data_IF_482197743311
#
_entry.id   IF_482197743311
#
_cell.length_a   1.000
_cell.length_b   1.000
_cell.length_c   1.000
_cell.angle_alpha   90.00
_cell.angle_beta   90.00
_cell.angle_gamma   90.00
#
_symmetry.space_group_name_H-M   'P 1'
#
loop_
_entity.id
_entity.type
_entity.pdbx_description
1 polymer ?
#
# COMPACT_ATOMS: atom_id res chain seq x y z
N UNK A 1 -11.89 -29.12 -4.91
CA UNK A 1 -13.30 -29.19 -4.66
C UNK A 1 -13.11 -28.12 -3.71
N UNK A 2 -13.99 -26.40 -3.96
CA UNK A 2 -13.91 -25.35 -3.72
C UNK A 2 -15.57 -25.45 -2.42
N UNK A 3 -14.86 -24.90 -1.18
CA UNK A 3 -15.97 -25.02 -0.53
C UNK A 3 -17.58 -24.16 -0.89
N UNK A 4 -18.57 -25.01 -0.48
CA UNK A 4 -19.69 -24.12 -0.90
C UNK A 4 -20.21 -23.01 -0.70
N UNK A 5 -19.63 -22.36 0.44
CA UNK A 5 -19.53 -21.45 1.38
C UNK A 5 -19.00 -20.10 0.34
N UNK A 6 -17.97 -20.73 -0.13
CA UNK A 6 -16.84 -19.69 -1.22
C UNK A 6 -17.89 -19.06 -2.30
N UNK A 7 -19.05 -20.09 -2.85
CA UNK A 7 -19.35 -19.95 -3.95
C UNK A 7 -20.61 -18.72 -3.39
N UNK A 8 -21.69 -19.27 -2.69
CA UNK A 8 -22.36 -17.93 -1.80
C UNK A 8 -21.57 -16.53 -1.58
N UNK A 9 -20.56 -16.72 -0.73
CA UNK A 9 -20.15 -15.29 -0.49
C UNK A 9 -19.65 -14.26 -1.63
N UNK A 10 -19.14 -15.28 -2.81
CA UNK A 10 -18.77 -14.26 -4.71
C UNK A 10 -20.50 -14.00 -4.56
N UNK A 11 -21.81 -14.68 -4.93
CA UNK A 11 -22.75 -14.43 -5.33
C UNK A 11 -23.30 -13.26 -4.68
N UNK A 12 -23.03 -13.07 -3.04
CA UNK A 12 -23.83 -12.06 -2.25
C UNK A 12 -22.96 -10.73 -2.00
N UNK A 13 -22.26 -10.36 -3.12
CA UNK A 13 -21.15 -9.32 -3.25
C UNK A 13 -20.64 -9.09 -1.95
N UNK A 14 -19.39 -10.47 -1.69
CA UNK A 14 -18.88 -10.21 -1.24
C UNK A 14 -17.47 -9.23 -1.36
N UNK A 15 -17.37 -7.94 -0.32
CA UNK A 15 -16.07 -7.45 -0.58
C UNK A 15 -14.89 -8.23 -1.22
N UNK A 16 -14.56 -7.44 -2.02
CA UNK A 16 -13.47 -7.51 -3.25
C UNK A 16 -11.98 -7.82 -2.21
N UNK A 17 -11.33 -9.04 -2.16
CA UNK A 17 -10.06 -9.13 -1.61
C UNK A 17 -9.58 -8.29 -1.36
N UNK A 18 -9.33 -6.95 -2.07
CA UNK A 18 -8.09 -6.29 -2.39
C UNK A 18 -8.94 -4.95 -1.71
N UNK A 19 -9.99 -4.58 -1.22
CA UNK A 19 -10.70 -3.85 -0.34
C UNK A 19 -10.78 -4.37 0.68
N UNK A 20 -10.59 -5.83 1.25
CA UNK A 20 -10.59 -5.99 2.70
C UNK A 20 -9.09 -6.13 2.58
N UNK A 21 -8.32 -6.24 2.04
CA UNK A 21 -6.61 -5.82 2.17
C UNK A 21 -6.49 -4.65 2.65
N UNK A 22 -7.22 -3.58 1.36
CA UNK A 22 -7.02 -2.32 2.08
C UNK A 22 -7.03 -1.66 3.46
N UNK A 23 -8.35 -2.29 3.96
CA UNK A 23 -8.58 -1.88 5.87
C UNK A 23 -7.19 -2.68 6.06
N UNK A 24 -6.64 -3.58 5.37
CA UNK A 24 -5.40 -3.85 6.26
C UNK A 24 -3.72 -2.68 6.42
N UNK A 25 -4.09 -2.42 4.89
CA UNK A 25 -2.88 -1.61 5.26
C UNK A 25 -2.54 -0.52 6.37
N UNK A 26 -1.61 -0.28 6.36
CA UNK A 26 -0.68 0.89 7.19
C UNK A 26 -1.37 2.28 6.55
N UNK A 27 -1.14 2.44 5.64
CA UNK A 27 -1.33 3.62 5.40
C UNK A 27 -2.78 3.68 4.21
N UNK A 28 -3.49 4.24 4.42
CA UNK A 28 -5.05 5.07 3.80
C UNK A 28 -4.62 5.27 2.36
N UNK A 29 -5.61 4.95 1.69
CA UNK A 29 -6.05 5.31 -0.01
C UNK A 29 -5.06 6.58 -0.76
N UNK A 30 -5.64 7.97 -0.01
CA UNK A 30 -5.36 8.95 -0.33
C UNK A 30 -3.39 9.01 0.46
N UNK A 31 -3.42 8.48 1.33
CA UNK A 31 -1.59 8.55 2.08
C UNK A 31 -1.04 8.35 0.35
N UNK A 32 -1.15 6.54 0.35
CA UNK A 32 -1.12 5.52 -0.80
C UNK A 32 -0.50 6.41 -2.26
N UNK A 33 -1.61 7.32 -2.68
CA UNK A 33 -1.56 7.83 -4.01
C UNK A 33 -0.65 8.82 -3.87
N UNK A 34 -0.39 9.97 -2.41
CA UNK A 34 0.59 10.42 -2.67
C UNK A 34 1.66 10.27 -2.58
N UNK A 35 2.28 8.78 -1.69
CA UNK A 35 3.39 8.26 -1.59
C UNK A 35 3.86 8.13 -3.61
N UNK A 36 2.71 7.37 -4.42
CA UNK A 36 2.45 6.49 -5.39
C UNK A 36 3.19 7.92 -6.56
N UNK A 37 2.40 8.81 -6.21
CA UNK A 37 2.76 9.91 -7.42
C UNK A 37 4.07 10.73 -6.94
N UNK A 38 4.50 10.76 -5.93
CA UNK A 38 5.95 10.83 -5.41
C UNK A 38 6.78 10.12 -5.96
N UNK A 39 7.00 9.06 -6.14
CA UNK A 39 7.83 8.17 -6.75
C UNK A 39 7.47 7.75 -8.19
N UNK A 40 6.35 8.02 -8.64
CA UNK A 40 6.05 8.14 -9.94
C UNK A 40 7.08 9.60 -10.86
N UNK A 41 7.04 11.01 -9.89
CA UNK A 41 7.20 11.83 -10.35
C UNK A 41 9.52 11.90 -10.54
N UNK A 42 9.77 11.01 -9.12
CA UNK A 42 11.30 10.77 -9.25
C UNK A 42 11.66 9.87 -10.18
N UNK A 43 10.87 8.90 -10.37
CA UNK A 43 10.75 8.30 -11.86
C UNK A 43 11.17 8.64 -12.73
N UNK A 44 10.32 9.76 -13.53
CA UNK A 44 10.38 10.33 -14.75
C UNK A 44 11.45 11.67 -14.74
N UNK A 45 12.22 11.88 -13.49
CA UNK A 45 13.40 12.67 -13.07
C UNK A 45 14.32 12.20 -13.23
N UNK A 46 14.35 10.56 -13.56
CA UNK A 46 15.82 9.73 -13.93
C UNK A 46 16.55 9.51 -12.52
N UNK A 47 15.24 9.31 -11.60
CA UNK A 47 16.05 9.30 -9.90
C UNK A 47 15.06 7.91 -9.53
N UNK A 48 15.43 7.04 -9.92
CA UNK A 48 14.45 5.57 -9.42
C UNK A 48 14.62 5.59 -7.82
N UNK A 49 13.43 5.71 -7.50
CA UNK A 49 13.57 5.58 -5.65
C UNK A 49 14.17 4.24 -5.23
N UNK A 50 14.82 4.36 -4.20
CA UNK A 50 15.16 3.18 -3.59
C UNK A 50 14.33 2.32 -2.16
N UNK A 51 14.31 1.45 -2.21
CA UNK A 51 13.17 0.61 -1.34
C UNK A 51 13.23 1.64 0.47
N UNK A 52 14.33 1.91 0.83
CA UNK A 52 14.54 2.38 1.98
C UNK A 52 14.01 3.71 1.82
N UNK A 53 13.73 4.86 0.79
CA UNK A 53 13.99 6.08 0.71
C UNK A 53 12.42 5.82 0.85
N UNK A 54 11.78 4.86 0.05
CA UNK A 54 10.07 4.63 -0.40
C UNK A 54 9.19 4.59 1.27
N UNK A 55 10.55 3.41 2.15
CA UNK A 55 9.95 3.08 3.68
C UNK A 55 10.12 4.59 4.22
N UNK A 56 11.35 5.65 3.89
CA UNK A 56 10.97 7.00 4.81
C UNK A 56 10.20 7.95 4.69
N UNK A 57 9.56 7.66 3.84
CA UNK A 57 8.63 8.82 3.01
C UNK A 57 7.46 8.39 3.42
N UNK A 58 7.04 6.81 3.51
CA UNK A 58 5.88 6.22 4.12
C UNK A 58 5.61 6.62 5.76
N UNK A 59 6.92 6.64 6.05
CA UNK A 59 7.37 6.87 7.75
C UNK A 59 6.67 8.37 7.88
N UNK A 60 7.50 9.83 7.16
CA UNK A 60 7.06 10.87 7.42
C UNK A 60 5.48 11.16 7.45
N UNK A 61 4.70 10.48 6.26
CA UNK A 61 2.78 10.52 5.71
C UNK A 61 2.52 10.03 7.55
N UNK A 62 2.86 9.01 7.86
CA UNK A 62 2.33 8.14 9.38
C UNK A 62 2.67 9.08 10.47
N UNK A 63 4.22 10.04 10.19
CA UNK A 63 4.07 10.74 11.53
C UNK A 63 3.37 11.60 12.01
N UNK A 64 3.05 12.46 10.31
CA UNK A 64 2.36 13.42 10.09
C UNK A 64 0.91 13.31 10.34
N UNK A 65 0.28 12.01 9.87
CA UNK A 65 -1.12 11.23 10.42
C UNK A 65 -1.57 11.10 12.32
N UNK A 66 -0.16 10.37 12.81
CA UNK A 66 -0.70 9.56 13.54
C UNK A 66 -0.10 10.63 14.65
N UNK A 67 0.68 11.23 14.10
CA UNK A 67 1.80 11.81 15.83
C UNK A 67 3.14 11.16 16.18
N UNK A 68 3.61 11.60 17.17
CA UNK A 68 4.78 10.99 17.66
C UNK A 68 4.18 9.72 18.43
N UNK A 69 4.88 8.62 18.66
CA UNK A 69 4.14 7.36 18.61
C UNK A 69 3.72 6.64 17.69
N UNK A 70 3.97 6.95 16.16
CA UNK A 70 3.33 6.15 15.10
C UNK A 70 4.42 5.17 15.15
N UNK A 71 3.67 3.96 15.01
CA UNK A 71 4.81 2.84 14.22
C UNK A 71 5.49 2.67 12.52
N UNK A 72 6.52 2.71 12.60
CA UNK A 72 7.15 2.88 11.37
C UNK A 72 6.71 1.62 10.46
N UNK A 73 6.63 1.89 9.48
CA UNK A 73 6.60 0.48 8.14
C UNK A 73 8.09 -0.25 8.54
N UNK A 74 6.95 -2.19 7.73
CA UNK A 74 8.09 -3.08 8.35
C UNK A 74 9.32 -2.90 7.39
N UNK A 75 10.61 -3.54 7.49
CA UNK A 75 11.25 -3.57 6.30
C UNK A 75 10.60 -4.10 4.95
N UNK A 76 10.02 -5.31 5.11
CA UNK A 76 8.87 -6.25 4.42
C UNK A 76 7.80 -5.01 3.24
N UNK A 77 7.57 -4.15 4.01
CA UNK A 77 6.59 -3.04 3.68
C UNK A 77 6.57 -2.67 2.49
N UNK A 78 7.57 -2.26 2.12
CA UNK A 78 8.26 -1.57 0.71
C UNK A 78 8.50 -2.70 -0.38
N UNK A 79 8.45 -3.60 -0.31
CA UNK A 79 8.32 -5.21 -0.86
C UNK A 79 7.07 -5.10 -1.57
N UNK A 80 5.99 -5.52 -0.85
CA UNK A 80 4.22 -5.40 -0.66
C UNK A 80 3.84 -4.55 -0.98
N UNK A 81 4.56 -3.22 -1.18
CA UNK A 81 4.22 -2.05 -1.89
C UNK A 81 4.46 -2.08 -3.26
N UNK A 82 5.23 -2.45 -3.38
CA UNK A 82 6.16 -2.36 -4.83
C UNK A 82 5.41 -3.54 -5.85
N UNK A 83 5.14 -4.89 -5.49
CA UNK A 83 4.69 -5.85 -5.74
C UNK A 83 2.64 -5.72 -6.03
N UNK A 84 2.16 -5.01 -4.91
CA UNK A 84 0.97 -4.55 -5.60
C UNK A 84 0.95 -3.31 -6.74
N UNK A 85 1.53 -2.50 -7.15
CA UNK A 85 2.11 -1.12 -7.68
C UNK A 85 3.18 -1.45 -8.69
N UNK A 86 2.84 -2.57 -9.08
CA UNK A 86 3.96 -3.63 -10.22
C UNK A 86 3.35 -2.96 -11.69
N UNK A 87 2.40 -3.32 -11.81
CA UNK A 87 1.58 -2.31 -12.83
C UNK A 87 1.44 -0.81 -13.37
N UNK A 88 2.10 -0.01 -12.25
CA UNK A 88 2.29 1.34 -12.20
C UNK A 88 3.28 1.99 -11.73
N UNK A 89 4.77 1.08 -11.06
CA UNK A 89 6.00 1.63 -11.17
C UNK A 89 6.67 0.26 -12.10
#
# INVERSE_FOLDING_TARGET
KVAHTTLRDHYAGGVKKSAFNALKQKLLYPEEQQLEGFILGCADRGFPMNHTQIATFANEILEARLGPGYEPVGKNWTDRFVERHHDKL
#
